data_IF_943745683618
#
_entry.id   IF_943745683618
#
_cell.length_a   1.000
_cell.length_b   1.000
_cell.length_c   1.000
_cell.angle_alpha   90.00
_cell.angle_beta   90.00
_cell.angle_gamma   90.00
#
_symmetry.space_group_name_H-M   'P 1'
#
loop_
_entity.id
_entity.type
_entity.pdbx_description
1 polymer ?
#
# COMPACT_ATOMS: atom_id res chain seq x y z
N UNK A 1 34.09 5.13 -9.71
CA UNK A 1 33.18 5.16 -11.18
C UNK A 1 31.98 6.21 -10.68
N UNK A 2 31.82 6.90 -11.87
CA UNK A 2 31.00 8.46 -11.94
C UNK A 2 29.47 7.88 -11.88
N UNK A 3 28.45 7.45 -10.70
CA UNK A 3 27.30 7.01 -10.96
C UNK A 3 26.61 7.83 -12.04
N UNK A 4 26.70 6.74 -12.98
CA UNK A 4 26.31 7.46 -14.29
C UNK A 4 24.53 7.35 -14.34
N UNK A 5 23.78 6.82 -13.59
CA UNK A 5 22.54 6.33 -13.99
C UNK A 5 21.98 6.95 -12.37
N UNK A 6 20.89 8.40 -12.43
CA UNK A 6 19.98 8.43 -11.34
C UNK A 6 18.61 8.28 -11.45
N UNK A 7 18.15 7.49 -10.34
CA UNK A 7 16.67 7.06 -10.72
C UNK A 7 15.65 8.55 -9.93
N UNK A 8 14.75 9.03 -11.03
CA UNK A 8 14.03 10.07 -10.58
C UNK A 8 12.43 9.31 -11.18
N UNK A 9 11.04 10.11 -10.27
CA UNK A 9 9.96 10.10 -10.45
C UNK A 9 9.24 10.77 -11.39
N UNK A 10 8.73 10.79 -12.59
CA UNK A 10 8.16 11.30 -13.27
C UNK A 10 6.98 11.08 -13.34
N UNK A 11 6.18 10.70 -12.92
CA UNK A 11 4.95 9.98 -12.65
C UNK A 11 4.01 9.55 -11.08
N UNK A 12 3.39 10.32 -10.64
CA UNK A 12 2.51 10.07 -9.79
C UNK A 12 1.08 9.80 -9.80
N UNK A 13 0.16 8.65 -9.42
CA UNK A 13 -1.24 8.52 -9.55
C UNK A 13 -1.76 8.24 -8.21
N UNK A 14 -2.17 9.24 -7.32
CA UNK A 14 -2.77 8.17 -5.93
C UNK A 14 -4.13 7.99 -6.14
N UNK A 15 -5.10 7.38 -6.04
CA UNK A 15 -6.53 7.22 -5.81
C UNK A 15 -7.01 6.50 -4.28
N UNK A 16 -7.40 7.10 -3.55
CA UNK A 16 -7.93 6.86 -2.17
C UNK A 16 -9.75 7.90 -1.85
N UNK A 17 -9.77 7.41 -0.90
CA UNK A 17 -11.10 7.41 -0.25
C UNK A 17 -11.48 9.49 -0.24
N UNK A 18 -10.34 10.27 -0.01
CA UNK A 18 -9.95 11.49 -0.46
C UNK A 18 -10.32 12.15 -1.79
N UNK A 19 -9.28 11.64 -2.79
CA UNK A 19 -8.77 12.28 -3.59
C UNK A 19 -8.65 11.36 -5.21
N UNK A 20 -9.03 11.58 -6.19
CA UNK A 20 -8.40 10.31 -6.71
C UNK A 20 -7.42 11.37 -8.18
N UNK A 21 -6.43 11.13 -8.13
CA UNK A 21 -5.29 11.92 -8.65
C UNK A 21 -4.93 13.06 -7.42
N UNK A 22 -3.69 13.83 -7.77
CA UNK A 22 -2.87 14.09 -7.01
C UNK A 22 -3.18 15.41 -6.68
N UNK A 23 -3.85 16.52 -7.75
CA UNK A 23 -4.38 17.31 -7.60
C UNK A 23 -5.68 17.36 -6.19
N UNK A 24 -6.38 17.07 -6.08
CA UNK A 24 -7.46 16.35 -5.22
C UNK A 24 -6.95 15.63 -4.12
N UNK A 25 -6.07 15.07 -3.96
CA UNK A 25 -5.52 14.11 -2.89
C UNK A 25 -4.87 15.71 -2.19
N UNK A 26 -3.86 16.35 -2.96
CA UNK A 26 -3.63 17.31 -2.12
C UNK A 26 -4.05 18.51 -1.63
N UNK A 27 -5.35 18.89 -2.48
CA UNK A 27 -6.34 19.59 -1.92
C UNK A 27 -6.76 19.13 -0.86
N UNK A 28 -7.65 18.15 -0.86
CA UNK A 28 -7.88 17.25 0.85
C UNK A 28 -6.98 17.18 1.83
N UNK A 29 -5.50 16.91 1.50
CA UNK A 29 -4.66 17.10 2.76
C UNK A 29 -4.42 18.60 3.19
N UNK A 30 -4.56 19.53 2.32
CA UNK A 30 -3.84 20.42 2.67
C UNK A 30 -5.48 21.15 3.71
N UNK A 31 -6.39 21.22 3.34
CA UNK A 31 -8.12 21.30 3.96
C UNK A 31 -8.32 20.74 4.53
N UNK A 32 -7.08 19.29 5.33
CA UNK A 32 -7.62 18.77 6.71
C UNK A 32 -8.87 17.71 6.19
N UNK A 33 -9.12 17.55 5.08
CA UNK A 33 -10.42 16.56 4.92
C UNK A 33 -10.49 15.06 4.51
N UNK A 34 -11.36 14.51 5.43
CA UNK A 34 -10.96 13.10 5.80
C UNK A 34 -12.37 12.53 5.01
N UNK A 35 -12.36 11.20 4.36
CA UNK A 35 -13.31 10.34 4.62
C UNK A 35 -13.40 9.39 4.96
N UNK A 36 -14.24 8.78 6.28
CA UNK A 36 -14.40 8.01 7.17
C UNK A 36 -16.02 7.66 7.36
N UNK A 37 -16.37 6.15 6.61
CA UNK A 37 -17.77 5.70 6.75
C UNK A 37 -17.79 4.24 7.87
N UNK A 38 -19.17 4.28 8.59
CA UNK A 38 -19.34 3.19 9.10
C UNK A 38 -19.53 2.22 7.54
N UNK A 39 -18.86 0.33 7.88
CA UNK A 39 -19.36 -0.29 7.09
C UNK A 39 -20.02 -1.34 7.59
N UNK A 40 -20.39 -2.32 7.34
CA UNK A 40 -20.94 -3.46 8.16
C UNK A 40 -20.25 -5.02 7.50
N UNK A 41 -19.89 -6.00 7.89
CA UNK A 41 -19.85 -6.85 7.93
C UNK A 41 -20.62 -8.18 8.60
N UNK A 42 -21.11 -8.85 7.66
CA UNK A 42 -22.09 -9.92 7.83
C UNK A 42 -21.39 -11.39 8.28
N UNK A 43 -22.18 -11.94 9.18
CA UNK A 43 -21.32 -13.23 9.21
C UNK A 43 -22.45 -14.34 9.79
N UNK A 44 -23.11 -13.76 8.97
CA UNK A 44 -24.55 -14.71 8.43
C UNK A 44 -25.89 -13.97 8.77
N UNK A 45 -27.53 -14.43 8.27
CA UNK A 45 -28.36 -13.56 8.02
C UNK A 45 -28.40 -12.67 9.32
N UNK A 46 -28.23 -13.54 10.57
CA UNK A 46 -28.64 -11.95 12.24
C UNK A 46 -27.35 -11.93 12.77
N UNK A 47 -26.51 -11.88 12.31
CA UNK A 47 -25.13 -11.51 12.69
C UNK A 47 -24.01 -10.30 11.98
N UNK A 48 -24.23 -9.49 12.63
CA UNK A 48 -23.41 -8.10 11.63
C UNK A 48 -22.37 -7.86 12.48
N UNK A 49 -21.36 -6.87 12.18
CA UNK A 49 -20.65 -6.33 12.94
C UNK A 49 -20.00 -4.84 12.15
N UNK A 50 -20.37 -3.72 12.82
CA UNK A 50 -19.95 -2.59 12.55
C UNK A 50 -18.42 -2.19 12.23
N UNK A 51 -17.65 -1.42 11.74
CA UNK A 51 -16.14 -0.94 11.92
C UNK A 51 -16.38 0.35 10.84
N UNK A 52 -15.76 0.91 10.78
CA UNK A 52 -15.01 2.04 10.14
C UNK A 52 -14.14 2.14 8.94
N UNK A 53 -14.34 2.33 7.97
CA UNK A 53 -13.38 2.34 6.86
C UNK A 53 -13.40 4.00 6.41
N UNK A 54 -12.06 3.86 5.50
CA UNK A 54 -11.81 4.85 4.80
C UNK A 54 -11.79 4.56 3.53
N UNK A 55 -13.52 4.57 3.42
CA UNK A 55 -14.02 3.97 2.02
C UNK A 55 -14.32 4.74 0.92
N UNK A 56 -13.36 4.61 -0.40
CA UNK A 56 -13.33 4.89 -1.84
C UNK A 56 -14.91 4.80 -2.54
N UNK A 57 -15.85 5.88 -2.04
CA UNK A 57 -17.00 5.67 -2.85
C UNK A 57 -17.29 6.33 -4.48
N UNK A 58 -18.04 5.44 -5.46
CA UNK A 58 -18.60 5.52 -6.80
C UNK A 58 -16.94 5.50 -7.29
N UNK A 59 -16.99 4.57 -7.74
CA UNK A 59 -15.29 4.12 -8.37
C UNK A 59 -15.76 3.69 -9.64
N UNK A 60 -15.61 4.15 -10.79
CA UNK A 60 -16.72 3.41 -12.05
C UNK A 60 -14.75 3.30 -12.81
N UNK A 61 -13.84 2.10 -13.37
CA UNK A 61 -13.45 2.00 -14.16
C UNK A 61 -13.43 2.28 -15.24
N UNK A 62 -14.30 2.53 -16.79
CA UNK A 62 -15.17 3.13 -17.74
C UNK A 62 -14.31 4.39 -17.65
N UNK A 63 -14.49 5.26 -16.74
CA UNK A 63 -13.86 6.69 -16.53
C UNK A 63 -12.33 7.15 -16.94
N UNK A 64 -11.77 5.56 -16.62
CA UNK A 64 -10.45 6.06 -16.88
C UNK A 64 -9.42 5.47 -18.18
N UNK A 65 -10.24 5.15 -19.51
CA UNK A 65 -10.18 5.05 -20.86
C UNK A 65 -9.32 4.12 -20.73
N UNK A 66 -9.38 2.71 -20.41
CA UNK A 66 -8.67 1.47 -20.64
C UNK A 66 -9.46 0.84 -21.56
N UNK A 67 -8.47 -0.27 -21.94
CA UNK A 67 -9.27 -0.66 -22.99
C UNK A 67 -10.17 -1.93 -22.95
N UNK A 68 -11.49 -1.53 -23.13
CA UNK A 68 -12.52 -2.39 -23.00
C UNK A 68 -12.47 -3.78 -22.99
N UNK A 69 -12.16 -4.06 -24.43
CA UNK A 69 -11.95 -5.69 -24.97
C UNK A 69 -11.11 -6.26 -23.78
N UNK A 70 -9.77 -6.15 -23.48
CA UNK A 70 -9.28 -6.52 -22.77
C UNK A 70 -9.82 -6.65 -21.30
N UNK A 71 -10.70 -5.79 -20.66
CA UNK A 71 -11.06 -5.77 -19.51
C UNK A 71 -12.56 -6.75 -19.20
N UNK A 72 -13.04 -6.64 -20.79
CA UNK A 72 -13.65 -7.53 -20.78
C UNK A 72 -13.49 -9.22 -20.90
N UNK A 73 -12.28 -9.24 -21.56
CA UNK A 73 -11.54 -10.49 -21.61
C UNK A 73 -11.28 -10.83 -20.11
N UNK A 74 -10.39 -10.24 -19.48
CA UNK A 74 -10.27 -10.46 -17.79
C UNK A 74 -11.47 -10.79 -17.03
N UNK A 75 -12.75 -9.99 -17.25
CA UNK A 75 -14.41 -10.04 -16.54
C UNK A 75 -14.52 -11.74 -16.77
N UNK A 76 -14.18 -11.92 -18.16
CA UNK A 76 -14.99 -13.01 -18.57
C UNK A 76 -13.62 -14.69 -18.32
N UNK A 77 -12.47 -14.35 -18.27
CA UNK A 77 -11.44 -15.22 -17.14
C UNK A 77 -11.80 -15.48 -16.14
N UNK A 78 -12.18 -14.16 -15.17
CA UNK A 78 -12.37 -14.34 -14.15
C UNK A 78 -14.08 -14.81 -13.64
N UNK A 79 -15.22 -15.52 -14.97
CA UNK A 79 -15.98 -15.79 -14.38
C UNK A 79 -17.34 -15.11 -14.34
N UNK A 80 -16.93 -13.93 -14.19
CA UNK A 80 -18.14 -12.42 -14.02
C UNK A 80 -17.83 -11.88 -13.00
N UNK A 81 -16.89 -12.31 -12.20
CA UNK A 81 -16.32 -11.40 -11.24
C UNK A 81 -15.58 -10.43 -11.28
N UNK A 82 -15.72 -9.18 -10.97
CA UNK A 82 -15.06 -7.96 -11.00
C UNK A 82 -14.03 -7.37 -9.50
N UNK A 83 -12.49 -8.16 -10.00
CA UNK A 83 -11.82 -7.49 -9.13
C UNK A 83 -11.40 -6.27 -9.14
N UNK A 84 -12.08 -5.66 -7.96
CA UNK A 84 -11.69 -3.97 -7.53
C UNK A 84 -10.50 -3.87 -7.40
N UNK A 85 -9.62 -4.84 -6.61
CA UNK A 85 -8.58 -4.30 -6.58
C UNK A 85 -7.58 -4.19 -7.73
N UNK A 86 -7.49 -4.83 -8.85
CA UNK A 86 -7.05 -4.78 -10.12
C UNK A 86 -7.44 -3.89 -10.61
N UNK A 87 -9.14 -3.68 -10.79
CA UNK A 87 -9.63 -2.43 -11.34
C UNK A 87 -8.90 -0.91 -10.63
N UNK A 88 -8.37 -1.01 -9.42
CA UNK A 88 -8.26 0.09 -8.91
C UNK A 88 -6.30 0.29 -8.84
N UNK A 89 -5.73 -0.99 -9.03
CA UNK A 89 -4.61 -0.82 -9.64
C UNK A 89 -4.52 -0.03 -10.84
N UNK A 90 -5.10 -1.02 -12.17
CA UNK A 90 -5.06 -0.56 -13.16
C UNK A 90 -5.66 0.81 -13.72
N UNK A 91 -6.74 1.77 -12.87
CA UNK A 91 -6.87 3.05 -12.81
C UNK A 91 -5.32 3.91 -12.79
N UNK A 92 -4.80 3.16 -11.01
CA UNK A 92 -4.02 3.91 -10.56
C UNK A 92 -2.38 4.37 -11.99
N UNK A 93 -2.06 2.96 -12.53
CA UNK A 93 -1.07 2.97 -13.18
C UNK A 93 -1.50 3.53 -14.75
N UNK A 94 -2.92 3.45 -15.05
CA UNK A 94 -3.10 4.55 -16.12
C UNK A 94 -3.31 5.92 -16.47
N UNK A 95 -3.19 6.58 -14.94
CA UNK A 95 -3.28 7.75 -14.34
C UNK A 95 -1.70 7.83 -14.17
N UNK A 96 -0.73 6.96 -13.79
CA UNK A 96 0.22 7.75 -13.67
C UNK A 96 1.13 7.17 -14.80
N UNK A 97 0.73 7.03 -15.88
CA UNK A 97 1.05 6.71 -17.03
C UNK A 97 1.10 8.06 -17.91
N UNK A 98 -0.09 8.51 -17.57
CA UNK A 98 -0.56 9.54 -18.17
C UNK A 98 0.19 10.61 -17.83
N UNK A 99 -0.05 11.13 -16.60
CA UNK A 99 0.58 12.24 -15.93
C UNK A 99 2.12 11.95 -15.71
N UNK A 100 2.80 10.97 -15.87
CA UNK A 100 4.54 10.87 -17.03
C UNK A 100 4.56 11.46 -17.82
N UNK A 101 3.94 11.57 -18.81
CA UNK A 101 3.35 11.87 -20.18
C UNK A 101 4.40 11.04 -21.23
N UNK A 102 4.71 9.28 -20.55
CA UNK A 102 5.18 8.27 -21.38
C UNK A 102 4.42 8.02 -22.73
N UNK A 103 5.58 8.01 -23.78
CA UNK A 103 4.83 6.63 -25.06
C UNK A 103 5.52 6.30 -25.02
N UNK A 104 5.12 5.23 -25.48
CA UNK A 104 6.38 3.76 -26.01
C UNK A 104 5.31 3.10 -26.82
N UNK A 105 6.30 2.55 -27.36
CA UNK A 105 6.01 1.15 -28.57
C UNK A 105 5.04 0.00 -27.55
N UNK A 106 4.28 -0.31 -28.07
CA UNK A 106 3.43 -1.51 -27.32
C UNK A 106 4.15 -2.66 -27.42
N UNK A 107 4.36 -2.94 -28.59
CA UNK A 107 5.05 -4.40 -29.24
C UNK A 107 6.59 -4.45 -28.36
N UNK A 108 7.43 -3.45 -28.37
CA UNK A 108 8.64 -3.43 -28.54
C UNK A 108 9.34 -2.14 -27.43
N UNK A 109 8.77 -2.63 -26.12
CA UNK A 109 9.38 -1.40 -24.93
C UNK A 109 10.19 -2.42 -24.04
N UNK A 110 10.71 -2.12 -23.35
CA UNK A 110 11.64 -2.48 -22.15
C UNK A 110 10.95 -1.74 -20.90
N UNK A 111 9.84 -1.33 -20.43
CA UNK A 111 9.30 -1.40 -19.63
C UNK A 111 9.64 -2.03 -18.17
N UNK A 112 9.96 -1.50 -17.16
CA UNK A 112 9.52 -3.05 -16.19
C UNK A 112 8.39 -2.61 -15.46
N UNK A 113 7.70 -3.22 -14.44
CA UNK A 113 6.48 -3.50 -14.05
C UNK A 113 6.89 -3.91 -12.15
N UNK A 114 6.86 -3.41 -11.58
CA UNK A 114 7.06 -4.23 -10.14
C UNK A 114 5.25 -3.47 -9.30
N UNK A 115 4.81 -4.57 -8.58
CA UNK A 115 3.55 -4.45 -8.12
C UNK A 115 3.74 -5.23 -6.78
N UNK A 116 2.75 -4.34 -6.10
CA UNK A 116 2.29 -4.93 -4.32
C UNK A 116 1.11 -4.69 -4.35
N UNK A 117 0.81 -6.09 -3.46
CA UNK A 117 -0.30 -6.41 -2.82
C UNK A 117 -0.28 -7.07 -1.73
N UNK A 118 -1.11 -7.21 -0.85
CA UNK A 118 -0.81 -8.12 0.52
C UNK A 118 -1.75 -8.92 0.18
N UNK A 119 -2.59 -9.77 -0.84
CA UNK A 119 -3.16 -10.72 -0.53
C UNK A 119 -4.04 -10.45 -1.91
N UNK A 120 -3.69 -10.71 -3.51
CA UNK A 120 -4.49 -10.95 -4.21
C UNK A 120 -5.33 -12.39 -4.53
N UNK A 121 -6.58 -11.89 -4.83
CA UNK A 121 -7.33 -13.20 -5.19
C UNK A 121 -8.16 -13.65 -3.82
N UNK A 122 -7.50 -13.31 -2.81
CA UNK A 122 -8.02 -13.67 -1.68
C UNK A 122 -9.69 -13.60 -0.99
N UNK A 123 -10.00 -12.30 -1.13
CA UNK A 123 -11.48 -11.81 -0.94
C UNK A 123 -12.43 -12.65 -1.84
N UNK A 124 -12.10 -13.12 -3.12
CA UNK A 124 -13.25 -13.06 -3.36
C UNK A 124 -13.07 -14.76 -3.44
N UNK A 125 -12.10 -15.51 -2.98
CA UNK A 125 -11.80 -16.65 -2.77
C UNK A 125 -12.45 -17.27 -1.19
N UNK A 126 -11.96 -16.19 -0.27
CA UNK A 126 -13.18 -16.51 1.39
C UNK A 126 -14.51 -16.19 0.76
N UNK A 127 -14.61 -15.60 0.10
CA UNK A 127 -16.40 -14.88 -0.06
C UNK A 127 -16.83 -16.62 -1.03
N UNK A 128 -16.53 -16.73 -1.59
CA UNK A 128 -16.86 -17.86 -2.57
C UNK A 128 -16.78 -19.57 -1.48
N UNK A 129 -16.19 -19.53 -1.29
CA UNK A 129 -16.11 -20.70 -0.28
C UNK A 129 -16.61 -20.82 0.60
N UNK A 130 -16.94 -19.67 1.57
CA UNK A 130 -17.82 -19.41 3.01
C UNK A 130 -19.34 -19.68 2.31
N UNK A 131 -19.98 -18.81 0.91
CA UNK A 131 -21.24 -19.01 0.67
C UNK A 131 -21.46 -20.15 -0.08
N UNK A 132 -20.93 -21.36 -0.44
CA UNK A 132 -20.74 -22.51 -1.14
C UNK A 132 -20.63 -23.33 0.38
N UNK A 133 -20.09 -23.04 1.35
CA UNK A 133 -20.06 -24.18 2.83
C UNK A 133 -21.09 -23.65 3.09
N UNK A 134 -21.99 -21.97 3.63
CA UNK A 134 -23.08 -21.52 3.95
C UNK A 134 -24.56 -22.31 3.49
N UNK A 135 -24.31 -22.28 1.90
CA UNK A 135 -25.65 -23.22 1.39
C UNK A 135 -26.02 -24.40 1.20
N UNK A 136 -24.30 -25.56 1.79
CA UNK A 136 -24.39 -26.66 1.59
C UNK A 136 -24.73 -26.93 3.01
N UNK A 137 -24.77 -26.24 4.20
CA UNK A 137 -24.79 -26.41 6.07
C UNK A 137 -26.10 -26.44 5.78
N UNK A 138 -27.05 -25.13 5.19
CA UNK A 138 -28.46 -24.68 4.72
C UNK A 138 -29.33 -25.75 3.83
N UNK A 139 -28.88 -26.42 3.14
CA UNK A 139 -29.40 -27.42 2.06
C UNK A 139 -29.88 -28.55 2.85
N UNK A 140 -28.65 -28.95 4.10
CA UNK A 140 -29.17 -30.55 4.46
C UNK A 140 -30.03 -30.15 6.02
N UNK A 141 -31.36 -30.64 5.65
CA UNK A 141 -32.22 -30.72 6.40
C UNK A 141 -31.53 -32.22 7.29
N UNK A 142 -31.06 -31.53 8.31
CA UNK A 142 -30.23 -32.55 9.07
C UNK A 142 -31.06 -33.85 9.79
N UNK A 143 -32.69 -33.34 10.19
CA UNK A 143 -33.92 -33.87 11.07
C UNK A 143 -34.57 -35.37 9.90
N UNK A 144 -33.88 -35.09 8.41
CA UNK A 144 -34.59 -36.23 7.33
C UNK A 144 -33.54 -37.52 7.66
N UNK A 145 -32.59 -38.34 8.16
CA UNK A 145 -31.82 -39.14 7.72
C UNK A 145 -32.02 -39.87 9.16
N UNK A 146 -32.18 -41.48 9.35
CA UNK A 146 -32.11 -42.33 10.09
C UNK A 146 -30.82 -42.89 10.42
N UNK A 147 -30.39 -43.02 11.63
CA UNK A 147 -28.60 -43.12 12.56
C UNK A 147 -27.92 -44.19 12.02
N UNK A 148 -28.21 -45.34 10.96
CA UNK A 148 -27.92 -46.59 11.52
C UNK A 148 -26.96 -47.05 9.72
N UNK A 149 -27.45 -46.28 8.72
CA UNK A 149 -26.48 -46.58 7.59
C UNK A 149 -25.51 -45.71 6.46
N UNK A 150 -25.49 -44.61 7.59
CA UNK A 150 -25.18 -43.21 7.30
C UNK A 150 -23.83 -42.96 7.36
N UNK A 151 -22.81 -44.13 7.66
CA UNK A 151 -21.13 -43.34 7.65
C UNK A 151 -21.06 -43.61 5.97
N UNK A 152 -21.37 -44.40 5.17
CA UNK A 152 -21.08 -44.10 3.40
C UNK A 152 -21.66 -43.07 2.44
N UNK A 153 -22.87 -42.64 3.37
CA UNK A 153 -23.07 -41.43 2.88
C UNK A 153 -22.97 -40.59 2.89
N UNK A 154 -23.06 -40.41 4.10
CA UNK A 154 -22.52 -38.97 4.42
C UNK A 154 -20.94 -38.76 3.88
N UNK A 155 -20.23 -39.74 3.71
CA UNK A 155 -18.75 -39.64 3.37
C UNK A 155 -18.73 -39.46 2.04
N UNK A 156 -19.55 -40.19 1.13
CA UNK A 156 -20.18 -39.62 -0.53
C UNK A 156 -20.58 -38.19 -0.24
N UNK A 157 -21.44 -37.62 0.34
CA UNK A 157 -21.89 -36.54 0.13
C UNK A 157 -20.80 -35.25 0.49
N UNK A 158 -20.23 -35.81 1.37
CA UNK A 158 -18.82 -34.57 1.53
C UNK A 158 -18.05 -34.63 0.64
N UNK A 159 -17.30 -35.99 -0.04
CA UNK A 159 -16.67 -35.89 -1.35
C UNK A 159 -17.33 -34.84 -2.42
N UNK A 160 -18.63 -35.35 -2.92
CA UNK A 160 -19.44 -34.49 -3.60
C UNK A 160 -19.03 -33.31 -3.41
N UNK A 161 -19.51 -32.13 -2.00
CA UNK A 161 -19.66 -31.12 -1.63
C UNK A 161 -18.06 -30.42 -2.11
N UNK A 162 -17.26 -31.46 -1.54
CA UNK A 162 -15.90 -30.93 -1.47
C UNK A 162 -14.97 -30.52 -2.84
N UNK A 163 -15.60 -32.04 -3.93
CA UNK A 163 -15.10 -31.53 -5.43
C UNK A 163 -16.21 -30.51 -5.76
N UNK A 164 -17.31 -30.06 -5.46
CA UNK A 164 -18.24 -29.18 -5.92
C UNK A 164 -17.40 -27.80 -5.76
N UNK A 165 -16.93 -27.64 -4.35
CA UNK A 165 -15.75 -26.35 -3.94
C UNK A 165 -14.59 -26.27 -4.55
N UNK A 166 -13.80 -27.42 -4.45
CA UNK A 166 -12.49 -27.27 -5.61
C UNK A 166 -13.10 -27.02 -7.32
N UNK A 167 -14.22 -27.61 -7.59
CA UNK A 167 -14.04 -27.36 -9.32
C UNK A 167 -14.37 -25.89 -8.96
N UNK A 168 -15.20 -25.07 -7.81
CA UNK A 168 -15.98 -23.86 -8.03
C UNK A 168 -14.77 -22.92 -8.18
N UNK A 169 -13.83 -22.92 -6.97
CA UNK A 169 -12.66 -22.41 -6.72
C UNK A 169 -11.63 -22.72 -7.49
N UNK A 170 -11.69 -23.48 -8.49
CA UNK A 170 -10.20 -23.96 -9.64
C UNK A 170 -10.01 -22.52 -9.49
N UNK A 171 -10.38 -21.34 -10.43
CA UNK A 171 -10.32 -20.62 -11.29
C UNK A 171 -9.55 -19.26 -10.52
N UNK A 172 -10.50 -18.97 -9.32
CA UNK A 172 -10.80 -18.45 -8.45
C UNK A 172 -8.98 -18.31 -7.49
N UNK A 173 -8.83 -19.34 -7.25
CA UNK A 173 -7.14 -20.12 -6.93
C UNK A 173 -6.26 -19.97 -7.82
N UNK A 174 -6.69 -19.90 -8.79
CA UNK A 174 -5.36 -19.20 -9.69
C UNK A 174 -5.12 -17.43 -9.37
N UNK A 175 -6.49 -16.75 -9.40
CA UNK A 175 -5.90 -15.30 -8.77
C UNK A 175 -5.41 -15.17 -7.64
N UNK A 176 -4.90 -15.98 -6.88
CA UNK A 176 -3.99 -16.04 -5.57
C UNK A 176 -3.03 -15.95 -6.25
N UNK A 177 -2.62 -16.54 -7.48
CA UNK A 177 -0.79 -16.24 -7.77
C UNK A 177 -0.84 -14.81 -7.78
N UNK A 178 0.33 -14.47 -7.18
CA UNK A 178 0.71 -12.92 -7.61
C UNK A 178 1.04 -12.78 -8.78
N UNK A 179 1.76 -13.80 -9.83
CA UNK A 179 1.89 -13.63 -11.29
C UNK A 179 0.90 -13.44 -12.08
N UNK A 180 -0.36 -13.71 -11.88
CA UNK A 180 -1.57 -13.57 -11.96
C UNK A 180 -2.34 -11.68 -12.44
N UNK A 181 -1.57 -11.55 -11.25
CA UNK A 181 -1.83 -9.51 -11.58
C UNK A 181 -0.53 -9.14 -12.40
N UNK A 182 0.45 -9.80 -12.59
CA UNK A 182 1.64 -9.31 -13.41
C UNK A 182 0.95 -9.52 -14.97
N UNK A 183 0.41 -10.33 -15.15
CA UNK A 183 -0.45 -10.82 -16.38
C UNK A 183 -1.12 -10.04 -16.93
N UNK A 184 -1.82 -9.65 -15.94
CA UNK A 184 -2.90 -9.17 -16.12
C UNK A 184 -3.03 -7.47 -16.60
N UNK A 185 -1.97 -7.05 -15.88
CA UNK A 185 -1.67 -5.40 -15.91
C UNK A 185 -0.86 -5.47 -17.12
N UNK A 186 0.14 -6.92 -17.06
CA UNK A 186 1.32 -6.64 -18.97
C UNK A 186 0.45 -6.28 -19.69
N UNK A 187 -0.73 -7.47 -19.86
CA UNK A 187 -1.56 -7.70 -20.90
C UNK A 187 -2.23 -6.09 -21.47
N UNK A 188 -2.98 -6.05 -20.10
CA UNK A 188 -3.68 -4.47 -20.54
C UNK A 188 -2.66 -2.75 -20.80
N UNK A 189 -1.34 -3.35 -20.50
CA UNK A 189 -0.32 -1.62 -20.58
C UNK A 189 0.31 -2.36 -22.06
N UNK A 190 0.57 -3.86 -22.00
CA UNK A 190 1.40 -3.65 -22.96
C UNK A 190 3.18 -3.86 -22.79
N UNK A 191 3.37 -4.25 -21.59
CA UNK A 191 4.23 -4.01 -20.76
C UNK A 191 5.13 -5.37 -20.74
N UNK A 192 6.25 -5.51 -21.26
CA UNK A 192 7.36 -6.67 -21.78
C UNK A 192 8.46 -6.12 -21.07
N UNK A 193 9.04 -5.58 -20.41
CA UNK A 193 10.39 -5.67 -19.43
C UNK A 193 10.25 -6.23 -18.26
N UNK A 194 11.52 -6.25 -17.23
CA UNK A 194 11.32 -6.86 -16.08
C UNK A 194 10.02 -6.40 -15.02
N UNK A 195 10.11 -7.66 -14.68
CA UNK A 195 8.55 -7.75 -13.75
C UNK A 195 8.56 -8.49 -12.11
N UNK A 196 7.94 -7.90 -11.64
CA UNK A 196 8.52 -8.43 -10.15
C UNK A 196 7.26 -8.32 -9.26
N UNK A 197 6.45 -9.13 -8.49
CA UNK A 197 5.32 -8.78 -7.76
C UNK A 197 6.25 -8.94 -6.10
N UNK A 198 5.84 -8.30 -4.94
CA UNK A 198 6.40 -7.95 -3.44
C UNK A 198 5.21 -7.74 -2.54
N UNK A 199 5.55 -9.09 -1.93
CA UNK A 199 4.60 -9.02 -0.76
C UNK A 199 5.57 -9.24 0.69
N UNK A 200 5.90 -7.61 0.86
CA UNK A 200 6.63 -7.88 2.26
C UNK A 200 5.93 -7.06 3.59
N UNK A 201 4.10 -7.14 3.17
CA UNK A 201 3.35 -6.44 4.34
C UNK A 201 3.63 -4.92 4.31
N UNK A 202 2.85 -4.37 4.81
CA UNK A 202 2.98 -2.87 5.11
C UNK A 202 4.17 -1.74 4.43
N UNK A 203 4.96 -2.76 4.57
CA UNK A 203 7.02 -2.29 3.72
C UNK A 203 6.91 -2.15 2.44
N UNK A 204 6.14 -3.00 2.04
CA UNK A 204 5.86 -3.66 0.13
C UNK A 204 6.37 -2.24 -1.20
N UNK A 205 5.69 -1.44 -0.23
CA UNK A 205 5.86 -0.18 -1.17
C UNK A 205 7.44 0.32 -1.71
N UNK A 206 8.06 -0.20 -0.45
CA UNK A 206 9.56 0.52 -0.24
C UNK A 206 10.31 -0.10 -0.68
N UNK A 207 10.41 -1.59 -0.87
CA UNK A 207 10.85 -2.88 -1.34
C UNK A 207 10.82 -2.38 -2.79
N UNK A 208 9.63 -2.34 -3.53
CA UNK A 208 9.17 -2.33 -4.78
C UNK A 208 9.85 -0.82 -5.27
N UNK A 209 9.68 0.26 -4.76
CA UNK A 209 10.51 1.50 -5.16
C UNK A 209 12.20 1.29 -5.33
N UNK A 210 12.69 0.37 -4.34
CA UNK A 210 14.13 0.21 -4.44
C UNK A 210 14.11 -1.28 -5.69
N UNK A 211 13.54 -1.93 -5.66
CA UNK A 211 13.75 -2.82 -6.71
C UNK A 211 13.80 -2.02 -8.44
N UNK A 212 12.81 -1.26 -8.58
CA UNK A 212 12.59 -0.40 -9.62
C UNK A 212 14.10 0.38 -9.76
N UNK A 213 14.54 0.89 -8.68
CA UNK A 213 15.62 1.94 -8.83
C UNK A 213 16.71 0.76 -8.77
N UNK A 214 17.21 0.09 -8.67
CA UNK A 214 18.13 -1.12 -8.54
C UNK A 214 17.79 -1.75 -10.07
N UNK A 215 16.91 -1.97 -11.43
CA UNK A 215 16.43 -1.83 -12.25
C UNK A 215 17.45 -0.89 -13.41
N UNK A 216 16.71 -0.35 -13.04
CA UNK A 216 17.23 1.56 -13.72
C UNK A 216 18.66 1.61 -13.85
N UNK A 217 19.10 1.69 -12.15
CA UNK A 217 20.69 1.83 -12.37
C UNK A 217 21.67 0.62 -12.71
N UNK A 218 21.17 -0.30 -13.06
CA UNK A 218 22.13 -1.34 -13.95
C UNK A 218 21.81 -1.23 -15.49
N UNK A 219 20.86 -0.11 -15.38
CA UNK A 219 20.62 -0.21 -17.03
C UNK A 219 19.49 -1.52 -17.92
N UNK A 220 19.07 -2.15 -16.87
CA UNK A 220 18.22 -3.02 -17.33
C UNK A 220 16.69 -2.67 -18.13
N UNK A 221 16.01 -1.39 -17.52
CA UNK A 221 14.43 -1.11 -17.98
C UNK A 221 15.08 0.68 -17.68
N UNK A 222 15.24 1.11 -18.46
CA UNK A 222 14.91 3.24 -18.61
C UNK A 222 13.87 3.49 -17.78
N UNK A 223 12.67 2.73 -17.49
CA UNK A 223 11.41 3.47 -16.94
C UNK A 223 10.99 1.94 -16.15
N UNK A 224 10.80 2.14 -14.79
CA UNK A 224 9.78 1.03 -14.15
C UNK A 224 8.71 1.73 -13.65
N UNK A 225 7.36 0.59 -14.06
CA UNK A 225 5.91 1.25 -13.26
C UNK A 225 6.23 0.39 -11.95
N UNK A 226 5.75 1.48 -10.77
CA UNK A 226 5.94 0.97 -9.33
C UNK A 226 4.19 1.01 -9.02
N UNK A 227 3.61 -0.19 -8.52
CA UNK A 227 1.97 0.16 -8.18
C UNK A 227 1.56 -0.88 -7.46
N UNK A 228 0.66 -0.05 -6.38
CA UNK A 228 0.21 -0.97 -5.37
C UNK A 228 -1.04 -0.78 -5.01
N UNK A 229 -2.32 -1.79 -4.92
CA UNK A 229 -3.41 -1.35 -4.59
C UNK A 229 -3.91 -2.21 -3.39
N UNK A 230 -4.44 -1.75 -2.89
CA UNK A 230 -5.42 -3.20 -1.52
C UNK A 230 -6.72 -2.29 -0.69
N UNK A 231 -7.80 -3.33 -1.23
CA UNK A 231 -9.33 -2.67 -0.84
C UNK A 231 -9.73 -3.96 0.64
N UNK A 232 -9.25 -3.07 1.72
CA UNK A 232 -8.79 -4.39 2.81
C UNK A 232 -10.62 -4.10 3.22
N UNK A 233 -11.44 -4.55 2.52
CA UNK A 233 -12.96 -5.00 3.22
C UNK A 233 -13.67 -6.18 4.04
N UNK A 234 -12.98 -7.00 3.75
CA UNK A 234 -12.66 -8.32 3.90
C UNK A 234 -12.93 -8.09 5.53
N UNK A 235 -13.95 -9.03 5.94
CA UNK A 235 -14.73 -8.99 7.32
C UNK A 235 -13.62 -9.94 7.92
N UNK A 236 -12.68 -10.70 7.32
CA UNK A 236 -11.89 -11.54 8.32
C UNK A 236 -10.80 -10.71 8.75
N UNK A 237 -10.08 -9.76 7.85
CA UNK A 237 -9.15 -8.89 8.23
C UNK A 237 -9.51 -8.20 9.17
N UNK A 238 -10.74 -7.30 9.04
CA UNK A 238 -11.57 -6.46 10.29
C UNK A 238 -11.18 -7.77 11.72
N UNK A 239 -11.92 -8.64 11.35
CA UNK A 239 -11.34 -9.53 12.67
C UNK A 239 -10.44 -9.95 13.35
N UNK A 240 -9.81 -10.17 12.46
CA UNK A 240 -8.21 -10.54 12.80
C UNK A 240 -7.55 -9.88 13.31
N UNK A 241 -7.67 -8.03 12.60
CA UNK A 241 -6.88 -7.00 13.28
C UNK A 241 -7.02 -6.14 14.73
N UNK A 242 -8.73 -6.62 14.74
CA UNK A 242 -9.58 -6.21 15.65
C UNK A 242 -9.32 -7.06 16.89
N UNK A 243 -9.19 -9.18 16.78
CA UNK A 243 -8.58 -9.35 17.96
C UNK A 243 -7.20 -9.57 18.46
N UNK A 244 -6.66 -8.56 17.57
CA UNK A 244 -5.36 -8.36 18.52
C UNK A 244 -5.05 -6.92 18.69
N UNK A 245 -6.31 -6.49 18.80
CA UNK A 245 -6.70 -4.88 19.72
C UNK A 245 -5.55 -4.10 18.84
N UNK A 246 -5.54 -4.06 17.40
CA UNK A 246 -4.87 -3.34 16.52
C UNK A 246 -5.68 -1.92 15.51
N UNK A 247 -6.96 -2.35 15.88
CA UNK A 247 -8.24 -1.62 14.87
C UNK A 247 -9.12 -0.61 15.87
N UNK A 248 -8.93 0.76 15.48
CA UNK A 248 -9.28 1.93 16.31
C UNK A 248 -11.07 1.39 16.18
N UNK A 249 -11.47 1.34 17.35
CA UNK A 249 -12.71 1.59 17.11
C UNK A 249 -13.82 2.57 16.85
N UNK A 250 -13.59 3.49 16.90
CA UNK A 250 -13.72 5.05 16.97
C UNK A 250 -13.80 5.55 15.50
N UNK A 251 -13.02 4.91 14.63
CA UNK A 251 -12.50 5.22 13.41
C UNK A 251 -11.60 6.13 13.33
N UNK A 252 -10.63 6.59 14.41
CA UNK A 252 -9.73 7.74 14.47
C UNK A 252 -8.01 7.13 14.61
N UNK A 253 -7.77 7.38 13.56
CA UNK A 253 -5.99 7.32 13.96
C UNK A 253 -5.44 8.13 14.21
N UNK A 254 -4.76 8.18 15.59
CA UNK A 254 -4.26 8.87 16.05
C UNK A 254 -2.39 8.68 16.46
N UNK A 255 -1.52 9.23 15.17
CA UNK A 255 -0.22 9.14 15.18
C UNK A 255 0.38 9.98 16.37
N UNK A 256 1.39 9.28 17.31
CA UNK A 256 1.67 9.54 18.27
C UNK A 256 0.87 10.50 19.70
N UNK A 257 -0.27 10.31 19.45
CA UNK A 257 -1.25 10.78 20.49
C UNK A 257 -1.38 9.59 21.67
N UNK A 258 -1.32 10.65 22.34
CA UNK A 258 -1.76 10.25 24.29
C UNK A 258 -2.45 8.42 24.27
N UNK A 259 -3.84 9.01 23.62
CA UNK A 259 -5.06 8.02 23.34
C UNK A 259 -4.98 6.94 22.36
N UNK A 260 -3.92 7.06 21.41
CA UNK A 260 -3.40 5.92 19.65
C UNK A 260 -4.48 5.11 20.39
N UNK A 261 -5.32 4.11 19.90
CA UNK A 261 -5.51 2.73 20.00
C UNK A 261 -5.87 1.63 19.24
N UNK A 262 -4.81 2.51 17.82
CA UNK A 262 -5.10 1.78 16.47
C UNK A 262 -5.18 1.98 15.09
N UNK A 263 -5.34 1.25 14.38
CA UNK A 263 -5.29 1.82 12.64
C UNK A 263 -7.25 1.76 12.41
N UNK A 264 -7.59 2.37 11.30
CA UNK A 264 -8.49 2.39 10.25
C UNK A 264 -8.20 1.76 9.09
N UNK A 265 -8.91 1.03 8.11
CA UNK A 265 -8.41 0.43 6.84
C UNK A 265 -9.05 2.03 5.83
N UNK A 266 -8.06 1.80 4.91
CA UNK A 266 -8.17 2.55 4.40
C UNK A 266 -8.18 2.48 2.58
N UNK A 267 -9.62 2.09 1.40
CA UNK A 267 -9.47 1.55 0.35
C UNK A 267 -8.15 2.80 -0.76
N UNK A 268 -7.02 2.09 -1.25
CA UNK A 268 -6.84 2.59 -2.37
C UNK A 268 -6.05 2.12 -3.61
N UNK A 269 -5.34 2.99 -4.40
CA UNK A 269 -4.49 2.08 -5.37
C UNK A 269 -3.55 3.17 -5.37
N UNK A 270 -2.22 3.16 -5.49
CA UNK A 270 -1.15 4.05 -6.25
C UNK A 270 -0.65 3.56 -7.01
N UNK A 271 -0.20 4.28 -8.35
CA UNK A 271 0.98 4.34 -9.81
C UNK A 271 2.06 5.15 -9.39
N UNK A 272 3.34 4.63 -9.22
CA UNK A 272 4.21 5.45 -9.72
C UNK A 272 4.84 5.49 -10.83
N UNK A 273 5.74 5.87 -11.69
CA UNK A 273 6.59 5.68 -12.64
C UNK A 273 8.04 6.24 -12.14
N UNK A 274 9.05 5.53 -12.83
CA UNK A 274 10.23 5.48 -12.08
C UNK A 274 11.34 5.65 -13.13
N UNK A 275 11.85 6.13 -13.55
CA UNK A 275 12.92 6.81 -14.86
C UNK A 275 14.21 7.06 -14.53
N UNK A 276 15.42 6.72 -15.62
CA UNK A 276 16.52 7.45 -15.89
C UNK A 276 16.54 8.63 -15.77
N UNK A 277 17.31 9.42 -15.33
CA UNK A 277 17.12 11.15 -15.26
C UNK A 277 17.48 11.28 -16.59
N UNK A 278 18.54 10.32 -17.63
CA UNK A 278 18.57 10.93 -18.90
C UNK A 278 17.93 10.92 -19.54
N UNK A 279 17.14 9.86 -19.60
CA UNK A 279 16.04 9.33 -20.36
C UNK A 279 15.10 10.55 -19.85
N UNK A 280 14.34 10.71 -18.69
CA UNK A 280 13.82 11.78 -18.29
C UNK A 280 13.86 12.76 -19.03
N UNK A 281 14.70 13.34 -18.87
CA UNK A 281 15.16 15.00 -19.44
C UNK A 281 15.30 14.80 -20.98
N UNK A 282 15.74 13.85 -21.60
CA UNK A 282 15.58 13.94 -22.97
C UNK A 282 14.19 14.01 -23.83
N UNK A 283 13.24 13.72 -23.18
CA UNK A 283 11.80 13.88 -23.21
C UNK A 283 11.12 14.65 -22.85
N UNK A 284 11.69 15.83 -21.64
CA UNK A 284 10.93 16.33 -21.20
C UNK A 284 9.77 15.66 -20.10
N UNK A 285 10.21 15.16 -19.32
CA UNK A 285 9.19 14.55 -18.42
C UNK A 285 9.28 15.60 -16.79
N UNK A 286 8.64 15.13 -16.79
CA UNK A 286 7.74 16.03 -15.04
C UNK A 286 8.85 15.13 -14.41
N UNK A 287 9.48 16.13 -13.06
CA UNK A 287 10.34 15.70 -12.14
C UNK A 287 9.10 16.08 -10.94
N UNK A 288 9.00 14.65 -9.91
CA UNK A 288 8.70 14.79 -9.07
C UNK A 288 9.51 14.62 -7.81
N UNK A 289 10.70 14.22 -7.67
CA UNK A 289 12.12 14.12 -7.10
C UNK A 289 12.63 12.62 -7.71
N UNK A 290 13.86 12.90 -7.02
CA UNK A 290 15.39 12.00 -7.03
C UNK A 290 15.51 11.06 -6.18
N UNK A 291 14.81 9.60 -6.64
CA UNK A 291 14.78 8.50 -5.15
C UNK A 291 16.27 8.21 -5.02
N UNK A 292 16.98 8.60 -3.79
CA UNK A 292 18.47 8.10 -4.01
C UNK A 292 18.72 7.06 -3.36
N UNK A 293 18.06 6.41 -2.81
CA UNK A 293 18.00 4.97 -2.31
C UNK A 293 17.57 4.94 -0.91
N UNK A 294 17.81 3.83 -0.33
CA UNK A 294 17.21 3.36 1.30
C UNK A 294 18.31 2.47 1.67
N UNK A 295 17.09 1.90 2.74
CA UNK A 295 17.76 1.10 3.72
C UNK A 295 16.35 -0.27 3.94
N UNK A 296 16.87 -1.00 4.48
CA UNK A 296 15.74 -2.65 4.55
C UNK A 296 16.61 -3.39 5.17
N UNK A 297 15.30 -3.88 5.88
CA UNK A 297 16.10 -5.08 6.68
C UNK A 297 14.64 -5.94 7.23
N UNK A 298 15.11 -7.12 8.10
CA UNK A 298 13.81 -8.08 8.80
C UNK A 298 14.32 -7.80 9.93
N UNK A 299 12.83 -8.05 10.89
CA UNK A 299 13.71 -8.12 12.56
C UNK A 299 13.80 -9.57 12.84
N UNK A 300 12.96 -10.31 12.15
CA UNK A 300 12.79 -11.86 12.59
C UNK A 300 12.50 -11.90 13.78
N UNK A 301 11.70 -11.06 14.52
CA UNK A 301 11.39 -11.29 16.12
C UNK A 301 9.64 -11.97 16.33
N UNK A 302 9.12 -10.83 16.12
CA UNK A 302 6.89 -11.25 16.64
C UNK A 302 6.63 -10.74 14.97
N UNK A 303 5.84 -11.94 14.74
CA UNK A 303 4.88 -11.51 13.73
C UNK A 303 4.29 -10.57 13.55
N UNK A 304 3.69 -9.53 14.84
CA UNK A 304 2.77 -8.69 14.26
C UNK A 304 3.39 -6.88 15.22
N UNK A 305 4.59 -8.06 16.12
CA UNK A 305 4.81 -6.00 16.51
C UNK A 305 6.32 -5.95 16.42
N UNK A 306 6.66 -5.20 16.35
CA UNK A 306 8.74 -4.60 16.27
C UNK A 306 9.12 -5.72 17.72
N UNK A 307 10.32 -5.42 17.10
CA UNK A 307 11.18 -6.32 18.50
C UNK A 307 11.84 -4.79 19.07
N UNK A 308 11.27 -4.44 20.05
CA UNK A 308 11.18 -3.23 20.53
C UNK A 308 12.87 -3.00 21.27
N UNK A 309 13.23 -3.77 21.42
CA UNK A 309 14.35 -4.71 22.30
C UNK A 309 15.32 -4.53 21.31
N UNK A 310 15.46 -4.20 19.81
CA UNK A 310 17.22 -4.61 19.08
C UNK A 310 16.51 -3.15 18.85
N UNK A 311 17.74 -2.63 18.27
CA UNK A 311 17.42 -1.20 17.24
C UNK A 311 17.61 -1.87 15.03
N UNK A 312 16.77 -2.80 14.74
CA UNK A 312 16.99 -3.17 13.81
C UNK A 312 16.43 -1.61 12.79
N UNK A 313 15.10 -1.11 12.97
CA UNK A 313 14.54 -0.23 12.51
C UNK A 313 15.80 0.86 12.42
N UNK A 314 16.32 1.45 13.67
CA UNK A 314 17.22 2.51 13.59
C UNK A 314 18.63 2.24 12.70
N UNK A 315 19.22 0.88 12.77
CA UNK A 315 20.17 0.51 11.08
C UNK A 315 19.49 0.41 9.91
N UNK A 316 18.20 0.36 10.12
CA UNK A 316 17.65 0.13 8.74
C UNK A 316 17.32 1.68 8.22
N UNK A 317 17.43 2.87 9.46
CA UNK A 317 17.45 4.40 8.97
C UNK A 317 18.81 4.56 8.67
N UNK A 318 19.88 4.41 9.36
CA UNK A 318 21.39 4.32 8.79
C UNK A 318 21.52 3.73 7.55
N UNK A 319 21.46 2.99 7.70
CA UNK A 319 21.69 2.69 5.94
C UNK A 319 21.07 3.18 5.13
N UNK A 320 19.97 4.19 5.13
CA UNK A 320 19.48 4.52 3.96
C UNK A 320 20.44 5.67 4.28
N UNK A 321 20.56 6.39 5.46
CA UNK A 321 21.43 7.69 4.81
C UNK A 321 22.53 7.10 4.15
N UNK A 322 23.63 6.31 4.90
CA UNK A 322 24.58 5.77 4.21
C UNK A 322 24.78 5.65 2.44
N UNK A 323 23.27 4.60 2.24
CA UNK A 323 23.21 4.12 0.85
C UNK A 323 22.39 5.40 0.05
N UNK A 324 22.64 6.55 0.74
CA UNK A 324 21.50 7.93 -0.62
C UNK A 324 22.93 8.65 -0.38
N UNK A 325 24.11 8.45 0.03
CA UNK A 325 24.87 9.68 0.21
C UNK A 325 25.01 11.05 0.95
N UNK A 326 23.79 11.10 1.64
CA UNK A 326 23.46 12.24 2.79
C UNK A 326 23.90 12.61 3.48
N UNK A 327 23.90 13.71 4.11
CA UNK A 327 24.41 13.74 5.37
C UNK A 327 22.51 13.94 6.83
N UNK A 328 22.98 13.24 7.34
CA UNK A 328 21.72 13.21 8.37
C UNK A 328 20.78 14.80 8.66
N UNK A 329 21.62 15.54 8.79
CA UNK A 329 21.42 16.68 8.80
C UNK A 329 20.73 17.53 7.60
N UNK A 330 20.98 17.40 6.80
CA UNK A 330 19.94 17.88 5.35
C UNK A 330 19.10 16.81 5.13
N UNK A 331 18.38 16.36 6.47
CA UNK A 331 17.20 15.58 6.43
C UNK A 331 15.79 16.98 7.06
N UNK A 332 15.36 17.06 5.56
CA UNK A 332 14.10 18.56 6.41
C UNK A 332 12.68 17.77 7.34
N UNK A 333 12.36 16.65 6.70
CA UNK A 333 11.14 15.85 6.51
C UNK A 333 11.12 14.47 6.53
N UNK A 334 10.68 13.80 7.51
CA UNK A 334 10.67 12.28 7.63
C UNK A 334 8.76 11.89 7.58
N UNK A 335 8.18 11.25 6.76
CA UNK A 335 7.00 10.85 6.91
C UNK A 335 7.11 9.05 7.21
N UNK A 336 6.75 9.12 8.47
CA UNK A 336 6.58 7.93 9.62
C UNK A 336 5.72 6.84 8.89
N UNK A 337 5.96 5.67 9.39
CA UNK A 337 4.56 4.86 9.32
C UNK A 337 3.70 4.98 9.76
N UNK A 338 3.75 5.80 11.16
CA UNK A 338 2.73 6.41 11.98
C UNK A 338 1.23 6.02 11.63
N UNK A 339 1.46 4.74 12.45
CA UNK A 339 -0.27 4.19 12.19
C UNK A 339 -1.11 4.29 13.65
N UNK A 340 -0.95 4.98 14.68
CA UNK A 340 -1.78 5.35 16.10
C UNK A 340 -1.50 3.78 16.94
N UNK A 341 -0.98 2.36 16.68
CA UNK A 341 -0.74 1.84 17.22
C UNK A 341 0.37 2.16 18.74
N UNK A 342 -0.22 1.64 20.13
CA UNK A 342 0.59 2.25 20.96
C UNK A 342 2.29 1.50 21.15
N UNK A 343 2.31 0.17 20.52
CA UNK A 343 4.03 -0.49 20.72
C UNK A 343 4.74 0.09 19.07
N UNK A 344 3.96 0.65 18.03
CA UNK A 344 4.78 0.72 16.70
C UNK A 344 4.88 2.46 17.10
N UNK A 345 3.91 3.28 17.22
CA UNK A 345 4.66 4.48 17.38
C UNK A 345 5.52 4.56 18.31
N UNK A 346 5.32 3.93 19.23
CA UNK A 346 6.70 4.51 20.17
C UNK A 346 8.45 4.02 20.06
N UNK A 347 8.12 2.74 19.05
CA UNK A 347 9.13 2.33 18.58
C UNK A 347 9.72 2.89 17.37
N UNK A 348 8.72 3.59 16.51
CA UNK A 348 9.35 4.18 15.57
C UNK A 348 10.02 5.65 16.31
N UNK A 349 8.94 6.64 16.82
CA UNK A 349 9.59 7.69 17.91
C UNK A 349 11.10 7.48 18.43
N UNK A 350 10.95 6.02 18.77
CA UNK A 350 12.42 6.24 19.46
C UNK A 350 13.31 5.75 18.87
N UNK A 351 13.14 5.06 17.54
CA UNK A 351 14.16 5.19 16.49
C UNK A 351 14.04 6.20 15.65
N UNK A 352 13.62 7.23 15.50
CA UNK A 352 14.04 8.67 15.02
C UNK A 352 14.83 9.33 15.88
N UNK A 353 13.95 9.82 17.19
CA UNK A 353 14.66 10.40 18.54
C UNK A 353 16.28 9.92 18.26
N UNK A 354 16.50 8.39 18.70
CA UNK A 354 17.82 7.83 18.89
C UNK A 354 18.62 8.03 17.03
N UNK A 355 18.30 8.76 16.48
CA UNK A 355 18.97 8.95 15.27
C UNK A 355 19.16 10.46 14.93
N UNK A 356 18.40 11.09 15.54
CA UNK A 356 18.27 12.60 14.92
C UNK A 356 18.81 13.65 16.30
N UNK A 357 18.55 12.89 18.05
CA UNK A 357 18.46 14.04 18.76
C UNK A 357 19.87 14.75 19.18
N UNK A 358 20.86 14.61 18.75
CA UNK A 358 21.95 15.06 18.68
C UNK A 358 22.16 16.17 17.70
N UNK A 359 21.24 16.38 16.99
CA UNK A 359 20.81 17.96 16.11
C UNK A 359 20.12 18.89 16.34
N UNK A 360 20.79 20.17 16.56
CA UNK A 360 20.36 21.54 16.89
C UNK A 360 18.48 21.75 16.56
N UNK A 361 18.61 21.08 14.87
CA UNK A 361 17.23 20.93 14.41
C UNK A 361 16.83 20.18 14.08
N UNK A 362 15.99 18.90 14.65
CA UNK A 362 15.71 17.84 14.52
C UNK A 362 14.66 17.77 13.40
N UNK A 363 14.69 17.09 12.18
CA UNK A 363 13.68 17.30 10.91
C UNK A 363 12.31 16.85 11.96
N UNK A 364 11.42 17.52 10.78
CA UNK A 364 9.96 17.65 10.88
C UNK A 364 9.58 16.55 10.65
N UNK A 365 8.28 15.64 11.66
CA UNK A 365 7.48 14.81 11.35
C UNK A 365 6.18 14.79 11.16
N UNK A 366 5.75 13.98 10.10
CA UNK A 366 4.43 14.38 9.50
C UNK A 366 3.76 13.06 9.38
N UNK A 367 2.98 12.68 9.57
CA UNK A 367 2.04 11.28 9.29
C UNK A 367 0.35 11.00 8.69
N UNK A 368 0.49 10.76 7.56
CA UNK A 368 -1.03 10.89 6.64
C UNK A 368 -1.69 9.69 6.90
N UNK A 369 -1.79 8.68 7.77
CA UNK A 369 -2.94 7.67 7.76
C UNK A 369 -3.74 8.02 8.17
N UNK A 370 -4.19 9.14 9.17
CA UNK A 370 -5.27 9.41 9.32
C UNK A 370 -6.11 10.47 8.38
N UNK A 371 -5.77 10.62 7.34
CA UNK A 371 -6.78 11.36 6.14
C UNK A 371 -7.26 10.37 4.85
N UNK A 372 -6.53 9.20 4.87
CA UNK A 372 -7.39 7.95 4.44
C UNK A 372 -6.78 6.55 4.57
N UNK A 373 -6.79 6.34 5.90
CA UNK A 373 -6.42 4.86 6.58
C UNK A 373 -5.74 3.96 6.29
N UNK A 374 -5.22 2.63 6.55
CA UNK A 374 -4.35 2.19 5.95
C UNK A 374 -4.76 1.03 4.72
N UNK A 375 -3.95 1.27 3.98
CA UNK A 375 -3.83 -0.01 2.62
C UNK A 375 -3.61 -0.51 2.35
N UNK A 376 -2.84 -1.66 3.62
CA UNK A 376 -1.75 -2.67 3.74
C UNK A 376 -0.10 -2.14 3.01
N UNK A 377 -0.66 -3.34 2.08
CA UNK A 377 1.00 -3.50 1.39
C UNK A 377 1.17 -1.86 -0.06
N UNK A 378 0.22 -1.28 -0.03
CA UNK A 378 -0.33 0.08 -1.27
C UNK A 378 0.41 1.05 -0.27
N UNK A 379 0.52 1.03 1.08
CA UNK A 379 0.39 2.41 1.89
C UNK A 379 1.89 3.33 1.64
N UNK A 380 2.81 2.51 1.44
CA UNK A 380 3.77 3.07 1.39
C UNK A 380 3.81 4.06 0.48
N UNK A 381 3.60 3.35 -0.88
CA UNK A 381 3.60 4.50 -2.07
C UNK A 381 2.55 5.35 -1.90
N UNK A 382 0.95 5.41 -1.52
CA UNK A 382 0.49 6.52 -1.37
C UNK A 382 1.11 7.84 -0.67
N UNK A 383 1.83 7.28 0.65
CA UNK A 383 2.79 8.20 1.59
C UNK A 383 4.32 8.80 1.07
N UNK A 384 4.26 8.17 0.10
CA UNK A 384 5.58 8.44 -1.08
C UNK A 384 5.33 9.60 -1.96
N UNK A 385 3.86 9.67 -2.66
CA UNK A 385 3.12 10.66 -3.23
C UNK A 385 3.13 12.09 -2.25
N UNK A 386 2.36 11.72 -1.34
CA UNK A 386 2.46 13.02 -0.29
C UNK A 386 3.28 13.34 -0.02
N UNK A 387 4.54 12.68 0.04
CA UNK A 387 5.84 13.29 0.54
C UNK A 387 6.30 14.29 -0.66
N UNK A 388 6.40 13.60 -2.02
CA UNK A 388 6.64 13.84 -3.45
C UNK A 388 5.96 15.63 -3.49
N UNK A 389 4.49 15.71 -3.22
CA UNK A 389 3.50 16.41 -3.19
C UNK A 389 4.53 17.86 -2.30
N UNK A 390 4.49 17.09 -0.69
CA UNK A 390 5.09 18.44 0.01
C UNK A 390 6.38 18.86 -0.59
N UNK A 391 7.47 17.85 -0.62
CA UNK A 391 8.70 18.47 -1.76
C UNK A 391 8.54 19.24 -2.30
N UNK A 392 7.86 19.40 -3.20
CA UNK A 392 7.31 20.12 -4.42
C UNK A 392 6.89 21.47 -4.38
N UNK A 393 5.72 21.40 -3.00
CA UNK A 393 4.93 22.56 -2.87
C UNK A 393 6.09 23.35 -1.47
N UNK A 394 6.61 22.73 -0.60
CA UNK A 394 7.22 23.46 0.05
C UNK A 394 6.53 23.40 1.27
N UNK A 395 5.78 22.80 1.85
CA UNK A 395 4.71 22.51 2.48
C UNK A 395 4.88 21.70 3.26
N UNK A 396 4.44 21.38 4.21
CA UNK A 396 4.55 19.83 5.65
C UNK A 396 3.02 20.21 6.07
N UNK A 397 2.15 19.19 5.79
CA UNK A 397 0.58 18.83 6.20
C UNK A 397 0.79 18.52 7.72
N UNK A 398 0.17 19.11 8.32
CA UNK A 398 -0.05 18.49 9.68
C UNK A 398 -0.83 17.11 9.67
N UNK A 399 -0.08 16.44 11.04
CA UNK A 399 -0.60 15.06 11.71
C UNK A 399 -1.59 15.19 12.22
N UNK A 400 -2.80 14.52 11.92
CA UNK A 400 -4.07 14.69 12.30
C UNK A 400 -4.21 13.61 13.73
N UNK A 401 -5.21 14.39 14.34
CA UNK A 401 -5.37 13.79 15.69
C UNK A 401 -4.45 12.97 16.38
N UNK A 402 -3.44 13.82 16.58
CA UNK A 402 -2.08 13.49 16.97
C UNK A 402 -2.16 13.86 18.56
N UNK A 403 -2.90 14.93 19.09
CA UNK A 403 -2.78 15.94 20.31
C UNK A 403 -3.80 14.95 20.86
N UNK A 404 -3.74 15.05 22.37
CA UNK A 404 -2.61 15.34 22.66
C UNK A 404 -1.45 14.34 22.81
N UNK A 405 -0.25 15.05 22.50
CA UNK A 405 1.26 13.96 22.04
C UNK A 405 1.15 13.07 23.44
N UNK A 406 1.78 11.92 23.37
CA UNK A 406 2.01 11.07 24.37
C UNK A 406 3.52 11.63 24.95
N UNK A 407 3.62 11.77 25.91
CA UNK A 407 4.75 12.59 26.80
C UNK A 407 5.61 11.33 26.77
N UNK A 408 5.90 10.44 26.64
CA UNK A 408 6.98 9.47 26.53
C UNK A 408 7.49 9.88 24.72
N UNK A 409 6.79 10.47 23.88
CA UNK A 409 7.52 10.50 22.10
C UNK A 409 8.15 11.94 22.03
N UNK A 410 9.37 11.89 21.92
CA UNK A 410 10.60 13.37 22.15
C UNK A 410 10.68 13.19 20.76
N UNK A 411 9.96 13.10 19.37
CA UNK A 411 10.16 14.08 18.12
C UNK A 411 9.22 15.06 17.79
N UNK A 412 9.87 15.69 16.63
CA UNK A 412 9.38 17.07 15.97
C UNK A 412 8.24 16.42 15.13
N UNK A 413 6.95 16.78 15.84
CA UNK A 413 5.74 16.28 15.35
C UNK A 413 5.12 17.49 14.78
N UNK A 414 4.38 17.39 13.32
CA UNK A 414 4.06 18.56 13.03
C UNK A 414 2.54 18.56 13.56
N UNK A 415 2.14 19.12 14.39
CA UNK A 415 0.80 19.18 15.06
C UNK A 415 0.12 20.48 14.11
N UNK A 416 0.40 21.50 13.51
CA UNK A 416 0.18 22.49 12.46
C UNK A 416 0.70 22.21 11.36
N UNK A 417 0.37 22.49 10.04
CA UNK A 417 0.68 22.98 8.86
C UNK A 417 2.20 23.59 9.18
N UNK A 418 3.46 23.67 7.99
CA UNK A 418 4.33 24.83 8.08
C UNK A 418 4.57 25.00 6.66
N UNK A 419 4.69 26.21 5.96
CA UNK A 419 5.61 26.55 4.54
C UNK A 419 6.76 26.64 5.68
N UNK A 420 7.48 25.46 4.77
CA UNK A 420 8.93 25.61 5.09
C UNK A 420 10.22 24.77 3.82
N UNK A 421 10.97 25.40 3.22
CA UNK A 421 11.73 25.12 1.84
C UNK A 421 12.15 23.28 2.35
N UNK A 422 12.15 22.35 0.89
CA UNK A 422 12.66 21.01 1.81
C UNK A 422 13.41 20.76 0.89
N UNK A 423 14.38 20.04 0.97
CA UNK A 423 15.29 19.68 0.14
C UNK A 423 15.44 18.27 0.01
N UNK A 424 15.80 17.43 1.06
CA UNK A 424 15.71 16.36 1.39
C UNK A 424 14.36 15.93 2.04
N UNK A 425 14.14 14.57 1.79
CA UNK A 425 12.87 13.85 2.67
C UNK A 425 13.31 13.02 2.48
N UNK A 426 12.50 12.08 3.99
CA UNK A 426 12.85 10.13 4.33
C UNK A 426 11.20 10.10 4.26
N UNK A 427 10.88 8.87 3.96
CA UNK A 427 10.29 8.28 3.91
C UNK A 427 10.40 7.13 4.76
N UNK A 428 9.59 6.21 6.21
CA UNK A 428 10.01 5.14 6.84
C UNK A 428 8.47 4.29 6.92
N UNK A 429 8.62 3.31 6.43
CA UNK A 429 7.81 2.02 6.77
C UNK A 429 7.61 0.90 7.38
N UNK A 430 7.28 0.54 8.71
CA UNK A 430 7.70 -1.03 8.82
C UNK A 430 6.15 -1.94 8.88
N UNK A 431 6.48 -2.81 8.32
CA UNK A 431 5.56 -3.94 8.73
C UNK A 431 5.27 -5.43 9.30
N UNK A 432 4.18 -5.97 9.35
CA UNK A 432 4.53 -7.38 9.93
C UNK A 432 5.47 -8.35 9.82
N UNK A 433 5.78 -9.15 10.46
CA UNK A 433 7.21 -10.00 10.30
C UNK A 433 8.22 -8.98 10.82
N UNK A 434 8.05 -7.88 11.08
CA UNK A 434 9.35 -7.24 11.12
C UNK A 434 9.72 -6.46 9.86
N UNK A 435 9.54 -6.37 8.75
CA UNK A 435 10.22 -5.59 7.35
C UNK A 435 10.08 -4.44 7.73
N UNK A 436 11.25 -4.05 7.61
CA UNK A 436 11.61 -2.41 7.90
C UNK A 436 12.16 -2.01 6.29
N UNK A 437 11.64 -0.90 5.47
CA UNK A 437 12.13 0.21 4.30
C UNK A 437 12.04 1.51 4.92
N UNK A 438 13.20 2.22 4.71
CA UNK A 438 13.14 3.25 4.43
C UNK A 438 13.93 3.91 3.13
N UNK A 439 13.39 4.87 2.29
CA UNK A 439 13.76 5.73 1.33
C UNK A 439 13.84 6.74 1.50
N UNK A 440 14.72 7.95 0.96
CA UNK A 440 15.16 8.99 0.50
C UNK A 440 14.92 9.94 -0.78
N UNK A 441 14.40 10.73 -0.54
CA UNK A 441 14.18 11.70 -1.97
C UNK A 441 14.85 13.04 -1.92
N UNK A 442 15.16 13.50 -2.96
CA UNK A 442 15.70 14.83 -2.88
C UNK A 442 14.63 16.02 -4.20
N UNK A 443 14.59 16.80 -3.69
CA UNK A 443 14.23 17.86 -4.79
C UNK A 443 15.15 18.02 -6.11
N UNK A 444 13.72 17.84 -7.39
CA UNK A 444 15.23 17.92 -8.29
C UNK A 444 14.81 19.46 -9.08
N UNK A 445 15.73 20.61 -9.06
CA UNK A 445 15.38 21.43 -9.66
C UNK A 445 15.10 21.80 -11.20
N UNK A 446 13.97 22.14 -11.63
CA UNK A 446 14.15 22.14 -13.19
C UNK A 446 14.83 22.44 -13.86
#
# INVERSE_FOLDING_TARGET
MQNKNRTVVTGIAPLCSIGRGKELLWDAVVNERTHVVKDRFMMGDDLSEEFYLHRMDDFDISSFGLDGHILEWITRWKQGYVDMDLMYLSAAIKMALADSQLKYDLENNNIGLVLTHENPGLEPLFDRVASLTYDNLMCDDMSAYPSSEDGIVQKIKKKDVLEQVYSQCEIIGYDTQTFMYLYFVAKLFSIHGFSLFINNACASGMYALEVARQQILLGRCPVVIVAGADRPRMGYKYLWFRNMNLYAKDGLIRPFGKDRNGFVFGDAATGLVLEDYDHARARGAPLYGEYLGGGFNLEGGKVTFPDATKNFYKRCVEAAVENSGVDKADIDLIVPHGIGTPITDLYEARTIFSTFADMAAPPLVTAFKPYFGHNLGGCALLETVLLLLALNQDYVPRTLNCEPIDPKIKINIATRAYSKKLSIVMKMACGFAGYNGVGIFRKVSS
#
